data_IF_550752067037
#
_entry.id   IF_550752067037
#
_cell.length_a   1.000
_cell.length_b   1.000
_cell.length_c   1.000
_cell.angle_alpha   90.00
_cell.angle_beta   90.00
_cell.angle_gamma   90.00
#
_symmetry.space_group_name_H-M   'P 1'
#
loop_
_entity.id
_entity.type
_entity.pdbx_description
1 polymer ?
#
# COMPACT_ATOMS: atom_id res chain seq x y z
N UNK A 1 36.94 35.31 8.06
CA UNK A 1 35.14 36.31 7.93
C UNK A 1 35.37 36.28 6.23
N UNK A 2 34.87 34.86 5.81
CA UNK A 2 33.33 34.31 5.55
C UNK A 2 33.09 33.43 5.77
N UNK A 3 32.46 32.93 6.73
CA UNK A 3 31.46 31.65 6.78
C UNK A 3 30.95 31.39 5.69
N UNK A 4 30.37 30.58 4.29
CA UNK A 4 29.71 30.11 4.37
C UNK A 4 28.67 28.71 4.54
N UNK A 5 28.03 29.01 5.39
CA UNK A 5 26.74 27.73 5.38
C UNK A 5 26.30 27.73 4.46
N UNK A 6 26.08 26.38 3.55
CA UNK A 6 25.04 25.87 2.91
C UNK A 6 24.94 24.25 3.27
N UNK A 7 23.62 24.48 3.89
CA UNK A 7 23.18 23.10 3.85
C UNK A 7 23.23 22.58 2.52
N UNK A 8 23.86 21.24 2.54
CA UNK A 8 23.49 20.04 1.58
C UNK A 8 22.14 19.45 1.63
N UNK A 9 21.46 19.74 0.79
CA UNK A 9 20.45 19.05 0.55
C UNK A 9 20.89 17.91 0.16
N UNK A 10 20.74 16.18 0.48
CA UNK A 10 21.73 15.41 0.23
C UNK A 10 21.08 14.94 -1.51
N UNK A 11 21.48 15.65 -2.43
CA UNK A 11 21.05 15.52 -3.64
C UNK A 11 21.77 14.10 -4.64
N UNK A 12 21.14 13.00 -4.06
CA UNK A 12 21.64 11.71 -4.48
C UNK A 12 21.58 11.72 -5.90
N UNK A 13 22.61 11.48 -6.58
CA UNK A 13 22.73 11.24 -8.17
C UNK A 13 21.93 9.47 -8.78
N UNK A 14 21.30 9.33 -9.32
CA UNK A 14 20.73 8.12 -9.80
C UNK A 14 21.48 7.37 -11.22
N UNK A 15 22.16 6.31 -10.86
CA UNK A 15 22.18 5.42 -11.81
C UNK A 15 21.17 4.91 -12.73
N UNK A 16 21.46 4.96 -14.29
CA UNK A 16 20.36 4.40 -14.86
C UNK A 16 21.06 3.68 -15.89
N UNK A 17 20.91 2.51 -16.61
CA UNK A 17 21.38 1.90 -17.62
C UNK A 17 20.21 1.80 -18.67
N UNK A 18 20.85 2.94 -19.87
CA UNK A 18 20.05 2.94 -21.09
C UNK A 18 21.24 3.11 -22.27
N UNK A 19 21.06 2.48 -23.49
CA UNK A 19 21.97 3.00 -24.44
C UNK A 19 21.49 3.93 -25.37
N UNK A 20 21.65 4.25 -26.87
CA UNK A 20 23.33 5.04 -26.63
C UNK A 20 23.45 6.78 -26.81
N UNK A 21 24.50 6.97 -26.29
CA UNK A 21 25.02 8.00 -26.00
C UNK A 21 25.56 8.99 -27.35
N UNK A 22 25.36 9.84 -27.74
CA UNK A 22 25.32 11.01 -28.66
C UNK A 22 26.48 11.67 -28.42
N UNK A 23 27.63 11.97 -28.30
CA UNK A 23 28.51 13.18 -27.94
C UNK A 23 28.66 14.19 -29.74
N UNK A 24 27.41 15.12 -29.40
CA UNK A 24 26.84 16.42 -30.55
C UNK A 24 28.03 17.06 -30.01
N UNK A 25 29.14 18.02 -30.62
CA UNK A 25 29.61 18.69 -29.59
C UNK A 25 29.72 20.23 -31.12
N UNK A 26 29.25 21.21 -31.29
CA UNK A 26 29.46 21.99 -32.62
C UNK A 26 30.90 22.88 -32.20
N UNK A 27 31.66 22.73 -33.36
CA UNK A 27 32.85 23.81 -33.44
C UNK A 27 32.67 24.49 -34.00
N UNK A 28 32.72 25.55 -33.74
CA UNK A 28 32.87 26.81 -34.48
C UNK A 28 33.84 27.71 -34.79
N UNK A 29 35.23 26.96 -34.38
CA UNK A 29 36.52 27.10 -34.77
C UNK A 29 37.28 25.79 -34.65
N UNK A 30 38.65 25.41 -35.65
CA UNK A 30 39.83 24.33 -35.41
C UNK A 30 40.72 24.75 -34.28
N UNK A 31 40.74 25.91 -33.94
CA UNK A 31 41.75 26.20 -32.57
C UNK A 31 41.86 24.92 -31.60
N UNK A 32 42.83 24.47 -31.32
CA UNK A 32 43.06 23.92 -30.68
C UNK A 32 42.95 24.35 -28.89
N UNK A 33 42.99 25.88 -28.89
CA UNK A 33 42.78 25.70 -27.12
C UNK A 33 41.22 26.15 -27.03
N UNK A 34 40.45 26.44 -28.45
CA UNK A 34 38.72 26.78 -28.71
C UNK A 34 38.35 25.12 -28.09
N UNK A 35 39.12 24.16 -28.71
CA UNK A 35 38.39 23.36 -29.05
C UNK A 35 38.70 22.57 -27.68
N UNK A 36 39.72 22.17 -26.70
CA UNK A 36 40.11 22.33 -25.43
C UNK A 36 39.13 22.74 -24.51
N UNK A 37 38.62 24.02 -24.55
CA UNK A 37 37.71 24.33 -23.53
C UNK A 37 36.21 24.16 -23.69
N UNK A 38 35.88 23.95 -25.03
CA UNK A 38 34.51 23.62 -25.34
C UNK A 38 34.42 22.39 -25.12
N UNK A 39 35.57 21.49 -24.99
CA UNK A 39 35.20 20.04 -24.55
C UNK A 39 35.13 20.17 -22.73
N UNK A 40 35.75 20.85 -22.49
CA UNK A 40 36.03 20.77 -21.17
C UNK A 40 34.67 21.49 -20.44
N UNK A 41 34.23 22.40 -20.98
CA UNK A 41 33.05 23.14 -20.78
C UNK A 41 31.74 22.26 -20.71
N UNK A 42 31.66 20.88 -21.50
CA UNK A 42 30.82 19.47 -22.35
C UNK A 42 31.46 18.94 -21.13
N UNK A 43 32.24 18.56 -20.70
CA UNK A 43 32.73 17.50 -19.32
C UNK A 43 32.32 18.04 -18.17
N UNK A 44 32.38 19.35 -17.97
CA UNK A 44 31.70 20.34 -16.89
C UNK A 44 29.88 20.23 -16.69
N UNK A 45 29.63 20.02 -17.63
CA UNK A 45 27.76 19.97 -18.12
C UNK A 45 27.43 18.52 -17.93
N UNK A 46 28.51 17.73 -18.49
CA UNK A 46 28.40 16.18 -17.74
C UNK A 46 28.35 15.77 -16.03
N UNK A 47 29.45 16.41 -15.71
CA UNK A 47 29.50 16.44 -14.11
C UNK A 47 28.38 16.73 -13.71
N UNK A 48 27.55 18.00 -13.77
CA UNK A 48 26.35 18.22 -13.01
C UNK A 48 24.99 17.89 -12.99
N UNK A 49 25.42 16.42 -14.02
CA UNK A 49 23.83 15.52 -13.90
C UNK A 49 24.04 15.10 -12.85
N UNK A 50 22.34 15.03 -12.52
CA UNK A 50 21.45 14.46 -11.40
C UNK A 50 21.74 12.80 -11.58
N UNK A 51 22.02 12.76 -12.77
CA UNK A 51 21.71 11.07 -13.68
C UNK A 51 22.59 10.66 -14.41
N UNK A 52 23.14 9.37 -14.07
CA UNK A 52 24.24 8.86 -14.83
C UNK A 52 23.94 7.91 -15.71
N UNK A 53 24.00 8.03 -17.20
CA UNK A 53 23.01 6.78 -18.01
C UNK A 53 24.66 5.70 -18.49
N UNK A 54 24.03 4.74 -18.51
CA UNK A 54 24.84 3.57 -18.29
C UNK A 54 24.94 2.52 -19.71
N UNK A 55 25.33 1.72 -20.76
CA UNK A 55 25.25 1.05 -21.06
C UNK A 55 25.48 -0.27 -20.82
N UNK A 56 24.22 -1.70 -20.88
CA UNK A 56 24.61 -2.62 -21.00
C UNK A 56 25.06 -3.03 -22.56
N UNK A 57 26.05 -3.72 -22.18
CA UNK A 57 27.07 -4.60 -23.37
C UNK A 57 27.46 -5.81 -23.09
N UNK A 58 27.58 -6.98 -23.64
CA UNK A 58 28.18 -8.04 -23.90
C UNK A 58 29.46 -8.23 -24.60
N UNK A 59 30.39 -8.63 -24.25
CA UNK A 59 31.57 -9.10 -24.50
C UNK A 59 31.50 -9.57 -25.81
N UNK A 60 32.13 -9.36 -26.77
CA UNK A 60 31.70 -10.09 -28.37
C UNK A 60 32.60 -11.14 -28.32
N UNK A 61 33.60 -11.12 -27.62
CA UNK A 61 35.03 -12.41 -27.45
C UNK A 61 34.81 -13.32 -26.33
N UNK A 62 35.01 -14.75 -26.65
CA UNK A 62 35.31 -15.37 -25.23
C UNK A 62 36.79 -15.81 -25.21
N UNK A 63 37.30 -16.29 -24.11
CA UNK A 63 38.83 -16.55 -24.24
C UNK A 63 38.86 -18.20 -24.08
N UNK A 64 39.46 -18.44 -25.09
CA UNK A 64 39.54 -20.12 -25.25
C UNK A 64 39.80 -20.48 -27.06
N UNK A 65 40.19 -21.97 -26.99
CA UNK A 65 40.51 -22.27 -28.30
C UNK A 65 39.98 -22.60 -29.02
N UNK A 66 39.40 -21.96 -30.53
CA UNK A 66 38.78 -21.57 -31.81
C UNK A 66 38.72 -23.08 -31.87
N UNK A 67 38.04 -23.99 -31.49
CA UNK A 67 37.41 -25.24 -31.92
C UNK A 67 36.44 -24.68 -33.18
N UNK A 68 36.62 -25.62 -34.33
CA UNK A 68 36.66 -25.67 -35.75
C UNK A 68 34.94 -25.84 -35.81
N UNK A 69 34.04 -24.57 -36.65
CA UNK A 69 32.47 -24.75 -36.32
C UNK A 69 32.17 -25.93 -36.86
N UNK A 70 31.66 -26.71 -36.29
CA UNK A 70 31.00 -28.20 -37.15
C UNK A 70 29.55 -28.21 -37.38
N UNK A 71 29.05 -27.71 -38.64
CA UNK A 71 27.48 -27.41 -38.35
C UNK A 71 27.38 -29.04 -38.69
N UNK A 72 26.29 -29.52 -37.24
CA UNK A 72 25.58 -30.92 -38.03
C UNK A 72 23.52 -30.17 -37.84
N UNK A 73 23.52 -30.79 -38.98
CA UNK A 73 21.99 -30.59 -39.33
C UNK A 73 20.96 -31.28 -38.74
N UNK A 74 20.38 -30.96 -37.91
CA UNK A 74 19.42 -31.90 -37.93
C UNK A 74 17.44 -31.56 -38.01
N UNK A 75 17.53 -32.24 -38.54
CA UNK A 75 15.99 -31.48 -39.13
C UNK A 75 14.39 -32.24 -38.42
N UNK A 76 14.24 -31.49 -37.58
CA UNK A 76 13.36 -31.59 -36.39
C UNK A 76 12.03 -30.08 -36.44
N UNK A 77 10.85 -30.50 -36.56
CA UNK A 77 9.69 -30.10 -36.81
C UNK A 77 9.83 -29.14 -34.77
N UNK A 78 10.00 -27.95 -35.19
CA UNK A 78 9.83 -27.50 -33.44
C UNK A 78 9.55 -25.95 -33.88
N UNK A 79 8.54 -25.37 -32.47
CA UNK A 79 8.26 -23.92 -32.62
C UNK A 79 8.89 -23.17 -31.49
N UNK A 80 9.52 -21.91 -32.20
CA UNK A 80 10.49 -20.66 -31.41
C UNK A 80 9.63 -19.61 -31.70
N UNK A 81 10.00 -19.38 -30.12
CA UNK A 81 9.57 -17.88 -29.74
C UNK A 81 10.31 -16.91 -29.68
N UNK A 82 10.82 -15.80 -29.88
CA UNK A 82 11.55 -15.05 -30.16
C UNK A 82 11.14 -13.35 -30.04
N UNK A 83 11.48 -12.80 -28.83
CA UNK A 83 11.01 -11.65 -28.18
C UNK A 83 12.41 -11.00 -28.11
N UNK A 84 12.56 -9.36 -27.74
CA UNK A 84 13.23 -8.35 -27.02
C UNK A 84 12.61 -7.95 -25.83
N UNK A 85 13.21 -8.56 -24.89
CA UNK A 85 13.18 -7.67 -23.67
C UNK A 85 13.70 -5.98 -23.46
N UNK A 86 13.00 -4.86 -22.90
CA UNK A 86 13.87 -3.65 -22.58
C UNK A 86 14.57 -4.23 -21.21
N UNK A 87 15.36 -3.93 -20.67
CA UNK A 87 16.09 -3.68 -19.59
C UNK A 87 16.25 -2.27 -19.42
N UNK A 88 15.66 -1.87 -18.16
CA UNK A 88 16.03 -0.75 -17.54
C UNK A 88 15.90 -0.62 -16.18
N UNK A 89 17.15 -0.55 -15.77
CA UNK A 89 18.04 -0.84 -14.37
C UNK A 89 18.47 0.74 -13.65
N UNK A 90 17.53 0.75 -12.86
CA UNK A 90 17.87 2.27 -11.92
C UNK A 90 18.73 2.06 -10.59
N UNK A 91 19.08 2.64 -10.07
CA UNK A 91 19.95 2.87 -8.60
C UNK A 91 19.93 3.94 -8.19
N UNK A 92 19.65 4.90 -6.81
CA UNK A 92 20.21 5.99 -6.04
C UNK A 92 21.71 5.38 -5.46
N UNK A 93 22.32 6.86 -5.74
CA UNK A 93 23.74 6.51 -5.28
C UNK A 93 23.53 7.87 -4.28
N UNK A 94 24.91 8.30 -3.78
CA UNK A 94 25.42 9.03 -2.62
C UNK A 94 26.98 9.42 -3.06
N UNK A 95 26.98 10.86 -3.17
CA UNK A 95 29.05 10.83 -3.58
C UNK A 95 29.55 10.24 -2.00
N UNK A 96 28.92 9.71 -1.02
CA UNK A 96 30.10 9.33 0.03
C UNK A 96 30.30 7.22 -0.59
N UNK A 97 29.43 7.07 -1.81
CA UNK A 97 29.93 5.34 -1.88
C UNK A 97 30.66 5.28 -2.86
N UNK A 98 31.36 4.14 -2.62
CA UNK A 98 32.50 3.35 -3.76
C UNK A 98 31.62 2.98 -4.78
N UNK A 99 32.37 3.39 -6.04
CA UNK A 99 32.11 2.57 -7.29
C UNK A 99 31.92 1.36 -7.41
N UNK A 100 32.73 0.64 -6.40
CA UNK A 100 32.14 -1.01 -6.67
C UNK A 100 30.68 -1.12 -5.64
N UNK A 101 30.41 -0.49 -4.68
CA UNK A 101 29.36 -0.18 -3.85
C UNK A 101 28.04 -0.54 -4.94
N UNK A 102 28.30 1.10 -5.23
CA UNK A 102 27.48 1.39 -6.36
C UNK A 102 27.15 0.17 -7.99
N UNK A 103 28.00 -0.26 -7.96
CA UNK A 103 28.15 -1.62 -9.50
C UNK A 103 27.90 -2.74 -9.03
N UNK A 104 28.01 -3.41 -7.56
CA UNK A 104 27.35 -4.12 -6.91
C UNK A 104 25.70 -4.13 -6.68
N UNK A 105 25.40 -2.87 -6.33
CA UNK A 105 24.14 -2.39 -6.25
C UNK A 105 23.32 -2.60 -7.53
N UNK A 106 23.92 -2.26 -8.71
CA UNK A 106 22.99 -2.48 -10.03
C UNK A 106 22.80 -3.46 -10.64
N UNK A 107 24.20 -4.49 -10.21
CA UNK A 107 24.04 -5.53 -10.33
C UNK A 107 22.53 -6.51 -10.07
N UNK A 108 23.04 -5.57 -8.80
CA UNK A 108 21.62 -6.75 -8.16
C UNK A 108 20.76 -6.11 -8.21
N UNK A 109 20.01 -4.91 -9.23
CA UNK A 109 18.85 -4.70 -9.23
C UNK A 109 18.59 -4.66 -10.94
N UNK A 110 19.70 -5.12 -11.59
CA UNK A 110 20.11 -5.82 -12.46
C UNK A 110 19.17 -7.60 -12.95
N UNK A 111 19.56 -8.15 -11.64
CA UNK A 111 19.50 -9.53 -11.20
C UNK A 111 17.80 -9.74 -10.98
N UNK A 112 17.62 -8.67 -10.20
CA UNK A 112 15.87 -8.87 -9.32
C UNK A 112 14.75 -8.00 -10.38
N UNK A 113 15.40 -7.18 -11.61
CA UNK A 113 14.60 -6.72 -12.36
C UNK A 113 14.42 -8.28 -13.24
N UNK A 114 15.90 -9.01 -13.72
CA UNK A 114 15.73 -10.18 -14.75
C UNK A 114 14.42 -10.69 -14.30
N UNK A 115 14.56 -11.46 -12.68
CA UNK A 115 13.56 -12.15 -12.22
C UNK A 115 12.22 -11.81 -11.86
N UNK A 116 11.62 -10.26 -12.12
CA UNK A 116 10.65 -9.87 -11.72
C UNK A 116 10.30 -9.89 -13.36
N UNK A 117 10.73 -9.94 -14.44
CA UNK A 117 10.07 -9.82 -16.12
C UNK A 117 9.98 -11.52 -15.97
N UNK A 118 10.71 -12.21 -16.05
CA UNK A 118 10.35 -13.15 -15.80
C UNK A 118 9.11 -13.53 -14.77
N UNK A 119 8.61 -13.40 -13.86
CA UNK A 119 7.46 -13.34 -12.96
C UNK A 119 6.02 -13.18 -13.95
N UNK A 120 6.35 -11.51 -14.29
CA UNK A 120 5.37 -11.15 -15.01
C UNK A 120 5.41 -11.67 -16.31
N UNK A 121 5.77 -12.47 -16.94
CA UNK A 121 6.17 -13.02 -17.95
C UNK A 121 5.04 -14.16 -18.27
N UNK A 122 5.52 -15.33 -16.97
CA UNK A 122 4.53 -16.25 -16.65
C UNK A 122 3.56 -16.08 -16.42
N UNK A 123 2.85 -14.85 -15.32
CA UNK A 123 2.05 -14.92 -15.03
C UNK A 123 0.91 -14.19 -15.95
N UNK A 124 0.91 -13.85 -17.11
CA UNK A 124 0.26 -13.09 -18.03
C UNK A 124 0.47 -14.05 -19.72
N UNK A 125 1.39 -15.38 -19.52
CA UNK A 125 0.91 -15.74 -20.78
C UNK A 125 -0.25 -16.67 -21.17
N UNK A 126 -0.63 -16.24 -22.53
CA UNK A 126 -2.05 -17.08 -22.85
C UNK A 126 -2.11 -17.91 -23.82
N UNK A 127 -1.64 -19.25 -23.46
CA UNK A 127 -1.28 -20.33 -25.02
C UNK A 127 0.35 -20.36 -25.02
N UNK A 128 0.14 -19.57 -26.34
CA UNK A 128 1.66 -19.38 -26.91
C UNK A 128 1.96 -17.78 -27.18
N UNK A 129 1.14 -16.68 -26.52
CA UNK A 129 1.13 -15.31 -26.33
C UNK A 129 2.09 -14.76 -25.68
N UNK A 130 2.90 -14.14 -25.79
CA UNK A 130 3.87 -13.75 -24.82
C UNK A 130 4.12 -12.10 -24.63
N UNK A 131 3.50 -11.87 -23.72
CA UNK A 131 3.59 -10.08 -23.28
C UNK A 131 5.13 -9.84 -23.01
N UNK A 132 5.37 -8.43 -23.59
CA UNK A 132 6.87 -7.72 -23.04
C UNK A 132 6.64 -7.65 -22.03
N UNK A 133 7.31 -7.67 -20.97
CA UNK A 133 7.58 -7.20 -19.64
C UNK A 133 8.45 -5.35 -19.64
N UNK A 134 8.16 -4.26 -19.34
CA UNK A 134 7.92 -3.15 -18.73
C UNK A 134 9.01 -2.86 -17.41
N UNK A 135 9.87 -2.10 -17.16
CA UNK A 135 10.36 -1.78 -16.40
C UNK A 135 10.02 -0.20 -16.22
N UNK A 136 9.23 -0.22 -15.23
CA UNK A 136 8.70 1.14 -15.13
C UNK A 136 9.34 1.91 -13.24
N UNK A 137 9.55 3.11 -13.49
CA UNK A 137 10.19 4.00 -11.94
C UNK A 137 9.65 5.03 -11.64
N UNK A 138 9.31 4.69 -10.19
CA UNK A 138 8.21 5.60 -9.70
C UNK A 138 9.39 6.01 -8.21
N UNK A 139 9.15 7.64 -8.52
CA UNK A 139 9.48 8.15 -6.87
C UNK A 139 8.43 8.13 -6.10
N UNK A 140 8.60 6.93 -4.97
CA UNK A 140 8.12 7.12 -3.80
C UNK A 140 7.93 8.03 -2.59
N UNK A 141 7.42 8.36 -1.64
CA UNK A 141 8.27 9.39 -0.98
C UNK A 141 9.13 8.73 0.52
N UNK A 142 10.03 9.39 0.95
CA UNK A 142 11.13 8.89 1.91
C UNK A 142 9.95 7.72 3.11
N UNK A 143 10.74 7.05 3.35
CA UNK A 143 12.21 6.48 3.12
C UNK A 143 12.09 5.55 2.08
N UNK A 144 10.83 4.99 1.43
CA UNK A 144 11.06 4.38 0.26
C UNK A 144 12.03 4.68 -1.20
N UNK A 145 11.62 5.76 -1.43
CA UNK A 145 12.52 6.19 -2.43
C UNK A 145 12.24 6.03 -4.02
N UNK A 146 13.36 5.55 -4.78
CA UNK A 146 12.86 5.24 -6.20
C UNK A 146 12.17 3.42 -6.56
N UNK A 147 11.55 3.02 -6.66
CA UNK A 147 11.63 1.97 -6.64
C UNK A 147 10.89 1.49 -8.30
N UNK A 148 11.41 0.15 -8.93
CA UNK A 148 11.16 -0.55 -10.37
C UNK A 148 9.90 -1.23 -10.34
N UNK A 149 8.71 -1.13 -10.79
CA UNK A 149 8.16 -2.16 -10.96
C UNK A 149 7.61 -2.51 -12.47
N UNK A 150 7.42 -3.83 -13.03
CA UNK A 150 7.33 -4.39 -14.12
C UNK A 150 6.24 -4.85 -14.72
N UNK A 151 5.56 -4.53 -15.67
CA UNK A 151 3.94 -4.71 -15.96
C UNK A 151 4.46 -4.94 -17.60
N UNK A 152 3.29 -5.85 -18.38
CA UNK A 152 3.04 -6.58 -19.23
C UNK A 152 2.84 -5.27 -20.00
N UNK A 153 3.69 -5.43 -21.36
CA UNK A 153 2.82 -4.26 -21.93
C UNK A 153 1.56 -4.35 -23.06
N UNK A 154 0.98 -3.42 -22.97
CA UNK A 154 -0.41 -3.63 -23.63
C UNK A 154 -1.58 -3.79 -22.91
N UNK A 155 -1.43 -4.21 -21.54
CA UNK A 155 -2.51 -4.42 -20.41
C UNK A 155 -2.71 -3.27 -19.99
N UNK A 156 -4.11 -2.56 -19.59
CA UNK A 156 -4.57 -1.58 -19.42
C UNK A 156 -4.32 -1.44 -18.22
N UNK A 157 -4.26 -0.59 -17.41
CA UNK A 157 -3.56 -0.67 -15.55
C UNK A 157 -5.31 -1.20 -14.47
N UNK A 158 -6.36 -0.99 -15.32
CA UNK A 158 -7.36 -1.62 -14.52
C UNK A 158 -7.73 -3.08 -14.37
N UNK A 159 -6.63 -3.57 -15.70
CA UNK A 159 -6.63 -5.26 -15.49
C UNK A 159 -5.13 -5.69 -14.78
N UNK A 160 -4.11 -4.69 -14.36
CA UNK A 160 -3.26 -4.80 -13.75
C UNK A 160 -3.65 -4.52 -11.98
N UNK A 161 -4.81 -4.01 -11.94
CA UNK A 161 -5.37 -3.56 -10.59
C UNK A 161 -5.90 -5.02 -9.97
N UNK A 162 -5.57 -6.15 -10.33
CA UNK A 162 -5.68 -7.20 -10.32
C UNK A 162 -4.77 -7.60 -8.65
N UNK A 163 -3.58 -6.66 -8.26
CA UNK A 163 -2.59 -7.61 -7.22
C UNK A 163 -3.42 -6.97 -5.98
N UNK A 164 -4.26 -5.63 -6.22
CA UNK A 164 -4.82 -5.68 -4.79
C UNK A 164 -5.96 -4.21 -5.10
N UNK A 165 -7.12 -4.66 -5.01
CA UNK A 165 -8.45 -3.37 -5.41
C UNK A 165 -8.30 -2.62 -3.52
N UNK A 166 -8.66 -1.37 -3.43
CA UNK A 166 -9.12 -0.70 -2.26
C UNK A 166 -10.58 -0.35 -2.33
N UNK A 167 -10.64 -1.23 -1.13
CA UNK A 167 -12.63 -1.05 -1.03
C UNK A 167 -12.81 -0.40 0.71
N UNK A 168 -13.48 1.06 0.49
CA UNK A 168 -13.21 1.94 1.57
C UNK A 168 -14.50 2.30 1.98
N UNK A 169 -15.23 2.54 3.23
CA UNK A 169 -15.94 3.60 3.96
C UNK A 169 -16.59 5.04 2.65
N UNK A 170 -17.74 5.08 2.64
CA UNK A 170 -18.16 6.01 1.40
C UNK A 170 -18.71 7.64 2.39
N UNK A 171 -17.99 8.30 2.26
CA UNK A 171 -18.17 9.38 2.87
C UNK A 171 -17.63 10.03 4.55
N UNK A 172 -18.33 10.92 5.28
CA UNK A 172 -17.43 11.37 6.22
C UNK A 172 -18.11 10.96 7.56
N UNK A 173 -17.02 10.37 8.57
CA UNK A 173 -17.30 9.94 9.91
C UNK A 173 -16.02 11.09 11.05
N UNK A 174 -16.51 11.06 12.18
CA UNK A 174 -15.69 11.54 13.27
C UNK A 174 -15.06 10.32 13.82
N UNK A 175 -13.34 10.55 14.42
CA UNK A 175 -13.26 9.36 15.10
C UNK A 175 -12.81 9.75 16.56
N UNK A 176 -13.91 8.62 17.23
CA UNK A 176 -14.08 8.63 18.54
C UNK A 176 -13.19 7.39 19.24
N UNK A 177 -12.37 7.68 20.27
CA UNK A 177 -11.13 7.16 20.85
C UNK A 177 -11.60 7.63 22.68
N UNK A 178 -10.77 6.65 22.98
CA UNK A 178 -10.56 6.81 24.87
C UNK A 178 -9.90 8.22 25.73
N UNK A 179 -10.62 8.58 26.10
CA UNK A 179 -10.37 9.78 27.13
C UNK A 179 -10.92 11.05 26.53
N UNK A 180 -12.03 10.64 25.31
CA UNK A 180 -12.71 12.18 25.12
C UNK A 180 -14.05 12.29 25.97
N UNK A 181 -15.32 13.34 26.10
CA UNK A 181 -16.11 13.79 26.63
C UNK A 181 -16.11 13.83 27.93
N UNK A 182 -14.75 13.79 28.12
CA UNK A 182 -14.23 13.70 29.90
C UNK A 182 -14.43 12.73 30.16
N UNK A 183 -14.63 10.92 30.01
CA UNK A 183 -14.90 9.78 29.84
C UNK A 183 -13.56 8.89 30.42
N UNK A 184 -13.32 8.40 31.58
CA UNK A 184 -11.75 7.81 31.67
C UNK A 184 -12.35 6.48 30.78
N UNK A 185 -12.47 5.92 29.77
CA UNK A 185 -12.81 5.05 29.40
C UNK A 185 -12.07 3.61 29.00
N UNK A 186 -10.86 4.15 29.56
CA UNK A 186 -9.74 3.01 29.21
C UNK A 186 -9.40 1.41 29.66
N UNK A 187 -9.65 0.97 28.97
CA UNK A 187 -9.36 -0.73 29.05
C UNK A 187 -10.70 -1.06 28.88
N UNK A 188 -11.94 -0.43 28.68
CA UNK A 188 -13.62 -0.81 28.96
C UNK A 188 -14.71 -0.47 27.72
N UNK A 189 -13.76 0.75 27.39
CA UNK A 189 -14.76 1.60 26.04
C UNK A 189 -14.59 1.83 24.75
N UNK A 190 -13.62 0.48 24.28
CA UNK A 190 -13.63 0.23 23.07
C UNK A 190 -14.69 0.04 21.81
N UNK A 191 -15.10 -0.64 22.36
CA UNK A 191 -16.75 -0.79 21.20
C UNK A 191 -17.86 0.19 21.42
N UNK A 192 -17.48 0.89 22.48
CA UNK A 192 -18.30 2.18 22.84
C UNK A 192 -17.74 2.92 21.34
N UNK A 193 -16.74 3.19 21.79
CA UNK A 193 -15.76 4.19 20.97
C UNK A 193 -16.25 3.52 19.49
N UNK A 194 -15.74 2.74 19.00
CA UNK A 194 -16.33 2.21 17.60
C UNK A 194 -17.70 2.19 17.36
N UNK A 195 -18.40 2.03 18.04
CA UNK A 195 -20.12 2.49 17.60
C UNK A 195 -20.46 3.95 17.89
N UNK A 196 -19.75 5.08 18.67
CA UNK A 196 -19.71 6.49 18.07
C UNK A 196 -18.85 7.21 17.02
N UNK A 197 -18.16 6.23 16.30
CA UNK A 197 -17.84 6.66 15.07
C UNK A 197 -18.21 6.36 13.82
N UNK A 198 -19.38 4.70 14.10
CA UNK A 198 -20.13 4.63 13.56
C UNK A 198 -21.40 5.18 13.18
N UNK A 199 -21.91 5.92 14.31
CA UNK A 199 -22.71 6.70 15.17
C UNK A 199 -22.70 7.91 14.31
N UNK A 200 -21.43 8.53 14.23
CA UNK A 200 -21.09 10.05 13.58
C UNK A 200 -21.44 9.78 11.92
N UNK A 201 -20.98 8.55 11.51
CA UNK A 201 -20.88 7.86 9.72
C UNK A 201 -22.56 8.63 9.61
N UNK A 202 -23.33 7.78 9.93
CA UNK A 202 -24.65 7.65 9.80
C UNK A 202 -25.49 9.74 10.16
N UNK A 203 -24.97 10.11 11.24
CA UNK A 203 -25.22 11.54 11.54
C UNK A 203 -24.98 12.55 10.20
N UNK A 204 -23.22 11.93 10.10
CA UNK A 204 -22.87 12.95 8.76
C UNK A 204 -23.03 12.97 7.71
N UNK A 205 -23.89 11.66 7.23
CA UNK A 205 -23.85 11.48 5.83
C UNK A 205 -26.15 12.03 5.85
N UNK A 206 -26.53 12.27 7.02
CA UNK A 206 -27.73 13.08 7.02
C UNK A 206 -28.80 11.71 6.98
N UNK A 207 -28.89 10.45 7.55
CA UNK A 207 -29.23 9.14 8.02
C UNK A 207 -29.82 9.70 8.89
N UNK A 208 -29.56 10.59 10.00
CA UNK A 208 -29.89 10.46 11.37
C UNK A 208 -29.93 12.09 11.87
N UNK A 209 -30.74 12.60 12.48
CA UNK A 209 -30.44 13.80 13.15
C UNK A 209 -29.82 13.75 14.59
N UNK A 210 -29.80 12.64 15.24
CA UNK A 210 -29.21 12.42 16.86
C UNK A 210 -28.34 12.55 16.63
N UNK A 211 -27.90 13.18 17.66
CA UNK A 211 -26.27 13.36 18.11
C UNK A 211 -25.68 11.65 18.59
N UNK A 212 -24.23 11.80 18.10
CA UNK A 212 -23.71 10.95 18.82
C UNK A 212 -23.76 9.92 20.10
N UNK A 213 -24.49 8.98 20.86
CA UNK A 213 -25.01 8.86 22.33
C UNK A 213 -23.20 8.60 22.75
N UNK A 214 -23.89 9.01 23.94
CA UNK A 214 -22.56 8.92 25.06
C UNK A 214 -22.63 6.87 25.84
N UNK A 215 -21.61 7.14 26.38
CA UNK A 215 -22.32 5.66 26.98
C UNK A 215 -22.90 5.38 28.01
N UNK A 216 -23.11 6.45 28.76
CA UNK A 216 -24.65 6.04 29.61
C UNK A 216 -25.82 6.11 28.63
N UNK A 217 -25.44 6.60 27.47
CA UNK A 217 -27.24 6.33 26.33
C UNK A 217 -26.96 4.98 25.99
N UNK A 218 -25.85 4.38 25.33
CA UNK A 218 -25.49 3.28 25.15
C UNK A 218 -26.11 2.24 25.95
N UNK A 219 -25.44 2.20 27.13
CA UNK A 219 -25.94 1.45 28.14
C UNK A 219 -27.24 1.56 28.69
N UNK A 220 -27.74 2.63 28.67
CA UNK A 220 -29.49 3.02 28.73
C UNK A 220 -30.27 2.08 27.43
N UNK A 221 -29.67 2.23 26.53
CA UNK A 221 -30.69 1.80 25.21
C UNK A 221 -30.60 0.33 25.65
N UNK A 222 -29.35 -0.49 25.28
CA UNK A 222 -29.24 -1.96 26.31
C UNK A 222 -29.79 -2.65 27.04
N UNK A 223 -30.28 -1.32 28.17
CA UNK A 223 -31.48 -1.73 29.22
C UNK A 223 -32.90 -1.81 28.22
N UNK A 224 -33.22 -0.95 27.93
CA UNK A 224 -34.39 -0.58 27.20
C UNK A 224 -34.60 -1.59 26.06
N UNK A 225 -33.84 -2.40 25.60
CA UNK A 225 -34.34 -3.42 24.45
C UNK A 225 -34.08 -5.30 25.55
N UNK A 226 -33.89 -4.50 26.74
CA UNK A 226 -34.12 -5.96 27.72
C UNK A 226 -32.49 -6.93 27.72
N UNK A 227 -31.74 -6.82 27.17
CA UNK A 227 -30.17 -7.23 27.01
C UNK A 227 -29.61 -7.02 27.89
N UNK A 228 -29.51 -6.07 28.65
CA UNK A 228 -28.68 -5.93 30.10
C UNK A 228 -29.80 -5.39 31.68
N UNK A 229 -29.25 -5.54 32.71
CA UNK A 229 -30.08 -5.49 33.79
C UNK A 229 -29.83 -4.01 33.99
N UNK A 230 -30.61 -3.17 34.96
CA UNK A 230 -30.38 -1.90 35.52
C UNK A 230 -28.93 -1.24 35.79
N UNK A 231 -28.40 -2.70 36.62
CA UNK A 231 -27.20 -2.54 37.58
C UNK A 231 -26.03 -2.03 36.06
N UNK A 232 -26.50 -2.15 34.78
CA UNK A 232 -25.13 -2.32 33.70
C UNK A 232 -24.89 -0.61 33.24
N UNK A 233 -26.01 -0.10 33.65
CA UNK A 233 -26.42 1.23 33.18
C UNK A 233 -25.71 2.37 34.12
N UNK A 234 -24.56 3.17 33.34
CA UNK A 234 -23.31 3.64 34.48
C UNK A 234 -21.97 3.08 34.80
N UNK A 235 -21.98 1.79 34.95
CA UNK A 235 -20.94 0.44 34.58
C UNK A 235 -20.13 0.97 33.96
N UNK A 236 -18.83 -0.19 34.10
CA UNK A 236 -17.42 -0.01 33.03
C UNK A 236 -17.52 -1.65 32.59
N UNK A 237 -18.53 -2.08 32.20
CA UNK A 237 -18.57 -3.19 31.26
C UNK A 237 -18.45 -3.26 29.60
N UNK A 238 -17.58 -3.99 29.32
CA UNK A 238 -17.33 -4.10 27.68
C UNK A 238 -18.79 -4.59 27.55
N UNK A 239 -18.63 -3.95 26.13
CA UNK A 239 -19.94 -4.45 24.88
C UNK A 239 -19.28 -5.17 23.86
N UNK A 240 -19.63 -6.61 23.06
CA UNK A 240 -19.52 -7.14 21.79
C UNK A 240 -19.98 -6.42 21.40
N UNK A 241 -20.23 -7.24 19.41
CA UNK A 241 -20.71 -6.60 18.41
C UNK A 241 -22.57 -6.99 18.03
N UNK A 242 -22.44 -7.61 19.15
CA UNK A 242 -24.69 -8.19 19.18
C UNK A 242 -25.12 -6.96 19.96
N UNK A 243 -24.22 -6.47 20.95
CA UNK A 243 -24.78 -5.16 21.70
C UNK A 243 -24.52 -3.76 20.61
N UNK A 244 -23.81 -4.09 20.45
CA UNK A 244 -23.37 -2.66 19.22
C UNK A 244 -24.68 -2.81 18.05
N UNK A 245 -24.87 -3.86 17.53
CA UNK A 245 -26.07 -4.28 16.64
C UNK A 245 -27.72 -3.86 17.73
N UNK A 246 -27.40 -4.27 18.81
CA UNK A 246 -28.67 -3.62 19.13
C UNK A 246 -29.19 -2.16 19.27
N UNK A 247 -28.04 -1.68 19.73
CA UNK A 247 -27.41 -0.15 20.00
C UNK A 247 -27.95 0.47 19.01
N UNK A 248 -27.30 0.46 17.81
CA UNK A 248 -27.40 0.88 16.54
C UNK A 248 -29.08 0.79 16.01
N UNK A 249 -29.94 -0.43 16.27
CA UNK A 249 -30.78 -0.19 15.91
C UNK A 249 -32.43 0.61 16.59
N UNK A 250 -31.66 0.40 17.66
CA UNK A 250 -32.09 1.20 19.09
C UNK A 250 -32.38 2.62 18.88
N UNK A 251 -31.24 2.87 19.03
CA UNK A 251 -31.03 4.69 18.94
C UNK A 251 -31.31 5.44 17.28
N UNK A 252 -30.99 4.36 16.40
CA UNK A 252 -30.59 5.28 15.14
C UNK A 252 -32.24 4.48 13.97
N UNK A 253 -32.50 3.49 14.20
CA UNK A 253 -33.68 2.45 13.78
C UNK A 253 -32.35 1.42 12.69
N UNK A 254 -31.18 1.61 12.62
CA UNK A 254 -30.29 0.83 11.87
C UNK A 254 -30.12 -0.77 11.92
N UNK A 255 -30.61 -1.40 10.93
CA UNK A 255 -30.05 -2.77 10.70
C UNK A 255 -28.63 -3.00 10.61
N UNK A 256 -28.23 -4.14 11.26
CA UNK A 256 -26.90 -4.71 10.81
C UNK A 256 -26.91 -5.95 10.34
N UNK A 257 -25.79 -6.33 10.08
CA UNK A 257 -25.52 -7.93 9.88
C UNK A 257 -24.08 -7.86 10.42
N UNK A 258 -24.42 -9.33 11.52
CA UNK A 258 -22.75 -9.94 12.11
C UNK A 258 -22.21 -10.76 11.25
N UNK A 259 -21.43 -10.64 11.51
CA UNK A 259 -20.48 -11.72 10.46
C UNK A 259 -19.38 -12.32 11.42
N UNK A 260 -19.65 -13.82 11.98
CA UNK A 260 -18.82 -14.53 12.67
C UNK A 260 -17.50 -15.72 11.96
N UNK A 261 -16.84 -15.22 12.69
CA UNK A 261 -14.92 -15.97 12.63
C UNK A 261 -14.65 -16.48 14.10
N UNK A 262 -14.71 -18.14 13.64
CA UNK A 262 -14.40 -18.48 14.57
C UNK A 262 -12.91 -18.49 15.22
N UNK A 263 -12.00 -18.29 14.02
CA UNK A 263 -10.35 -17.64 14.57
C UNK A 263 -9.79 -16.77 13.89
N UNK A 264 -9.14 -16.05 14.51
CA UNK A 264 -8.83 -14.42 13.40
C UNK A 264 -7.70 -15.18 12.25
N UNK A 265 -7.37 -16.24 12.26
CA UNK A 265 -6.87 -16.76 11.00
C UNK A 265 -7.50 -16.63 9.45
N UNK A 266 -8.42 -17.12 10.03
CA UNK A 266 -9.79 -17.18 8.91
C UNK A 266 -10.44 -16.02 8.18
N UNK A 267 -9.62 -14.57 9.37
CA UNK A 267 -10.06 -13.25 8.69
C UNK A 267 -9.75 -12.99 7.63
N UNK A 268 -8.81 -13.75 6.96
CA UNK A 268 -8.23 -13.73 5.54
C UNK A 268 -9.15 -13.97 4.34
N UNK A 269 -9.87 -14.99 5.05
CA UNK A 269 -11.02 -15.70 4.09
C UNK A 269 -12.48 -14.89 3.76
N UNK A 270 -12.24 -13.80 4.45
CA UNK A 270 -13.67 -12.94 4.60
C UNK A 270 -13.24 -11.65 3.71
N UNK A 271 -11.81 -11.44 3.09
CA UNK A 271 -12.51 -10.65 2.07
C UNK A 271 -12.99 -9.96 1.07
N UNK A 272 -13.79 -11.24 0.41
CA UNK A 272 -14.66 -10.67 -0.57
C UNK A 272 -16.03 -10.28 -0.35
N UNK A 273 -16.18 -10.85 1.23
CA UNK A 273 -17.55 -10.13 2.09
C UNK A 273 -17.45 -8.62 2.39
N UNK A 274 -16.21 -8.23 2.77
CA UNK A 274 -15.55 -7.39 2.96
C UNK A 274 -16.09 -6.36 2.04
N UNK A 275 -15.07 -6.62 1.47
CA UNK A 275 -14.52 -5.99 0.11
C UNK A 275 -15.88 -5.23 -0.81
N UNK A 276 -17.06 -6.27 -0.57
CA UNK A 276 -18.76 -6.17 -1.10
C UNK A 276 -19.16 -5.04 -0.53
N UNK A 277 -18.96 -5.47 0.62
CA UNK A 277 -19.56 -4.74 1.90
C UNK A 277 -19.39 -3.14 1.75
N UNK A 278 -18.18 -2.98 1.33
CA UNK A 278 -17.44 -1.37 1.08
C UNK A 278 -18.28 -0.94 0.47
N UNK A 279 -18.17 -1.76 -1.38
CA UNK A 279 -19.06 -1.27 -2.28
C UNK A 279 -20.57 -1.08 -2.10
N UNK A 280 -21.19 -1.82 -1.46
CA UNK A 280 -22.58 -1.43 -1.40
C UNK A 280 -23.26 -0.67 -0.61
N UNK A 281 -22.61 -0.97 0.93
CA UNK A 281 -22.79 -0.08 2.21
C UNK A 281 -21.92 1.02 2.51
N UNK A 282 -20.82 0.87 2.23
CA UNK A 282 -19.45 1.47 2.49
C UNK A 282 -19.82 2.33 4.05
N UNK A 283 -20.61 1.38 5.06
CA UNK A 283 -20.65 1.64 6.36
C UNK A 283 -18.98 1.25 6.79
N UNK A 284 -18.53 2.21 8.27
CA UNK A 284 -17.80 1.74 8.93
C UNK A 284 -18.10 0.13 9.62
N UNK A 285 -16.96 -0.73 9.84
CA UNK A 285 -17.39 -2.43 10.41
C UNK A 285 -16.98 -1.99 11.80
N UNK A 286 -17.46 -2.41 12.61
CA UNK A 286 -17.04 -2.64 14.28
C UNK A 286 -16.47 -4.04 14.67
N UNK A 287 -15.47 -4.27 14.49
CA UNK A 287 -14.64 -6.08 15.08
C UNK A 287 -14.46 -5.76 16.27
N UNK A 288 -15.16 -7.26 17.34
CA UNK A 288 -14.81 -7.57 18.60
C UNK A 288 -14.05 -8.68 18.65
N UNK A 289 -12.87 -8.66 19.28
CA UNK A 289 -12.48 -10.11 19.37
C UNK A 289 -12.07 -10.07 20.42
N UNK A 290 -12.30 -11.14 21.56
CA UNK A 290 -12.44 -11.26 23.32
C UNK A 290 -12.81 -9.50 23.81
N UNK A 291 -12.01 -8.69 24.66
CA UNK A 291 -12.33 -7.68 25.67
C UNK A 291 -11.44 -6.81 24.74
N UNK A 292 -11.61 -6.79 22.72
CA UNK A 292 -10.75 -5.67 22.35
C UNK A 292 -11.72 -5.39 21.10
N UNK A 293 -12.09 -4.07 20.92
CA UNK A 293 -12.51 -3.97 19.30
C UNK A 293 -11.89 -2.70 19.10
N UNK A 294 -11.84 -3.11 17.64
CA UNK A 294 -11.44 -2.18 16.22
C UNK A 294 -12.42 -1.34 15.12
N UNK A 295 -12.28 -0.43 14.66
CA UNK A 295 -13.17 -0.06 13.74
C UNK A 295 -12.44 -0.29 12.40
N UNK A 296 -12.86 -1.29 11.22
CA UNK A 296 -12.34 -1.23 10.16
C UNK A 296 -13.12 -0.15 9.10
N UNK A 297 -12.26 0.24 8.64
CA UNK A 297 -12.73 1.73 7.41
C UNK A 297 -12.30 1.06 6.10
N UNK A 298 -12.00 -0.10 5.69
CA UNK A 298 -11.66 -0.56 4.24
C UNK A 298 -10.95 -1.73 4.10
N UNK A 299 -10.87 -1.88 2.94
CA UNK A 299 -9.81 -3.46 2.75
C UNK A 299 -9.30 -3.40 1.87
N UNK A 300 -7.88 -3.66 1.78
CA UNK A 300 -6.98 -3.53 0.34
C UNK A 300 -6.98 -5.28 0.06
N UNK A 301 -7.65 -5.72 -0.83
CA UNK A 301 -8.15 -7.34 -0.89
C UNK A 301 -7.75 -7.59 -2.81
N UNK A 302 -6.83 -8.64 -2.80
CA UNK A 302 -7.11 -9.00 -4.00
C UNK A 302 -7.59 -10.55 -4.20
N UNK A 303 -8.62 -10.67 -5.25
CA UNK A 303 -9.44 -11.38 -5.38
C UNK A 303 -8.38 -12.85 -5.77
N UNK A 304 -7.44 -12.62 -6.94
CA UNK A 304 -6.78 -13.92 -7.41
C UNK A 304 -5.61 -14.61 -6.23
N UNK A 305 -4.82 -13.54 -5.43
CA UNK A 305 -3.78 -14.11 -4.60
C UNK A 305 -4.25 -14.24 -3.26
N UNK A 306 -5.24 -13.95 -3.08
CA UNK A 306 -6.52 -13.86 -1.49
C UNK A 306 -5.54 -12.78 -0.49
N UNK A 307 -4.60 -12.44 -1.01
CA UNK A 307 -3.81 -11.59 0.35
C UNK A 307 -4.73 -10.43 0.51
N UNK A 308 -4.84 -10.23 1.72
CA UNK A 308 -5.68 -8.85 2.38
C UNK A 308 -4.95 -7.95 3.24
N UNK A 309 -5.28 -6.91 3.27
CA UNK A 309 -5.23 -5.62 4.68
C UNK A 309 -6.23 -4.94 4.91
N UNK A 310 -6.22 -4.37 6.05
CA UNK A 310 -7.48 -4.36 6.59
C UNK A 310 -7.03 -2.64 7.46
N UNK A 311 -7.39 -1.79 6.52
CA UNK A 311 -7.64 -0.34 7.28
C UNK A 311 -8.44 -0.21 8.48
N UNK A 312 -7.62 0.19 9.90
CA UNK A 312 -8.11 0.07 10.81
C UNK A 312 -7.53 1.26 11.70
N UNK A 313 -9.34 1.78 12.06
CA UNK A 313 -8.80 2.87 13.46
C UNK A 313 -9.19 2.50 14.83
N UNK A 314 -8.66 2.55 15.14
CA UNK A 314 -8.02 2.07 16.95
C UNK A 314 -8.55 2.79 18.01
N UNK A 315 -9.76 2.47 18.65
CA UNK A 315 -10.44 3.40 19.86
C UNK A 315 -9.69 3.26 20.85
N UNK A 316 -8.35 2.48 20.65
CA UNK A 316 -7.24 2.77 22.30
C UNK A 316 -6.66 4.01 22.60
N UNK A 317 -6.88 4.98 21.34
CA UNK A 317 -5.90 5.88 21.36
C UNK A 317 -6.44 6.96 22.03
N UNK A 318 -5.54 7.71 23.39
CA UNK A 318 -5.58 8.24 24.77
C UNK A 318 -5.31 9.24 24.35
N UNK A 319 -4.22 9.87 23.68
CA UNK A 319 -3.66 11.38 23.60
C UNK A 319 -4.64 12.58 22.48
N UNK A 320 -3.99 13.35 22.66
CA UNK A 320 -4.58 14.52 21.75
C UNK A 320 -5.10 14.41 20.48
N UNK A 321 -5.81 15.24 19.78
CA UNK A 321 -6.18 15.55 18.76
C UNK A 321 -5.39 15.86 18.00
N UNK A 322 -4.14 14.66 17.80
CA UNK A 322 -3.09 15.10 16.66
C UNK A 322 -2.77 14.70 15.59
N UNK A 323 -2.95 14.68 14.03
CA UNK A 323 -3.38 13.50 13.12
C UNK A 323 -2.16 13.09 12.86
N UNK A 324 -0.94 14.22 13.18
CA UNK A 324 0.52 12.94 12.79
C UNK A 324 0.55 12.09 13.86
N UNK A 325 0.62 12.32 15.04
CA UNK A 325 0.48 11.23 16.14
C UNK A 325 -0.38 10.07 15.62
N UNK A 326 -1.48 10.39 15.03
CA UNK A 326 -2.18 9.16 14.79
C UNK A 326 -1.78 8.40 13.80
N UNK A 327 -1.31 8.99 12.86
CA UNK A 327 -1.16 8.36 10.93
C UNK A 327 0.03 7.62 11.48
N UNK A 328 1.49 8.74 12.25
CA UNK A 328 2.57 7.61 12.33
C UNK A 328 3.11 6.46 13.32
N UNK A 329 2.40 6.37 14.44
CA UNK A 329 2.34 5.42 15.32
C UNK A 329 0.97 4.38 15.21
N UNK A 330 0.73 4.65 13.76
CA UNK A 330 -0.64 3.53 13.10
C UNK A 330 -1.80 3.36 13.78
N UNK A 331 -2.21 4.53 14.42
CA UNK A 331 -3.96 4.20 15.19
C UNK A 331 -5.13 4.27 14.19
N UNK A 332 -4.36 4.91 13.12
CA UNK A 332 -4.96 4.86 11.86
C UNK A 332 -3.92 4.59 10.79
N UNK A 333 -4.47 3.17 10.31
CA UNK A 333 -3.51 2.81 9.32
C UNK A 333 -4.04 1.51 9.21
N UNK A 334 -3.15 1.11 7.65
CA UNK A 334 -3.14 -0.46 6.93
C UNK A 334 -2.29 -1.14 7.94
N UNK A 335 -2.98 -2.69 8.43
CA UNK A 335 -2.55 -3.52 9.09
C UNK A 335 -2.92 -4.81 8.06
N UNK A 336 -1.58 -5.87 8.36
CA UNK A 336 -1.98 -7.49 7.88
C UNK A 336 -2.74 -8.38 8.28
N UNK A 337 -3.02 -9.51 8.30
CA UNK A 337 -3.66 -10.56 9.19
C UNK A 337 -3.07 -10.91 10.36
N UNK A 338 -1.91 -10.52 10.17
CA UNK A 338 -1.09 -10.99 11.68
C UNK A 338 -1.14 -10.09 12.59
N UNK A 339 -2.08 -8.77 12.43
CA UNK A 339 -2.88 -7.94 13.37
C UNK A 339 -3.88 -8.49 14.56
N UNK A 340 -4.45 -9.67 13.74
CA UNK A 340 -5.52 -10.10 14.74
C UNK A 340 -4.83 -11.58 15.53
N UNK A 341 -5.10 -11.89 16.32
CA UNK A 341 -4.68 -12.73 17.20
C UNK A 341 -5.53 -14.44 16.74
N UNK A 342 -4.87 -15.51 16.14
CA UNK A 342 -4.81 -16.10 15.31
C UNK A 342 -6.04 -17.18 15.37
N UNK A 343 -5.96 -17.13 16.75
CA UNK A 343 -6.57 -18.12 17.62
C UNK A 343 -8.25 -17.58 18.21
N UNK A 344 -8.02 -16.57 18.93
CA UNK A 344 -9.04 -15.86 18.88
C UNK A 344 -10.62 -15.79 17.90
N UNK A 345 -12.02 -15.22 18.22
CA UNK A 345 -13.09 -15.85 17.34
C UNK A 345 -13.57 -14.33 17.78
N UNK A 346 -13.56 -13.90 16.53
CA UNK A 346 -14.20 -12.28 16.16
C UNK A 346 -15.43 -12.12 15.77
N UNK A 347 -16.40 -11.72 16.03
CA UNK A 347 -17.80 -11.27 15.70
C UNK A 347 -17.37 -9.85 15.01
N UNK A 348 -18.06 -9.24 13.35
CA UNK A 348 -18.07 -8.39 12.84
C UNK A 348 -19.61 -7.89 12.76
N UNK A 349 -19.68 -6.38 13.61
CA UNK A 349 -20.74 -6.10 13.30
C UNK A 349 -20.98 -4.56 11.64
N UNK A 350 -21.41 -4.93 10.78
CA UNK A 350 -21.73 -4.41 9.99
C UNK A 350 -22.98 -3.50 9.18
N UNK A 351 -22.67 -2.35 9.65
CA UNK A 351 -24.31 -1.50 9.94
C UNK A 351 -24.86 -1.37 8.11
N UNK A 352 -26.01 -1.62 8.33
CA UNK A 352 -26.42 -1.27 6.48
C UNK A 352 -27.14 0.13 6.38
N UNK A 353 -27.11 1.17 5.31
CA UNK A 353 -27.27 1.45 4.98
C UNK A 353 -29.08 1.82 5.15
N UNK A 354 -30.35 2.81 5.60
CA UNK A 354 -31.45 2.89 5.54
C UNK A 354 -32.06 2.83 4.14
N UNK A 355 -32.75 2.25 3.86
CA UNK A 355 -33.28 2.60 2.07
C UNK A 355 -34.29 3.81 2.71
N UNK A 356 -33.67 4.54 2.81
CA UNK A 356 -34.59 6.03 2.17
C UNK A 356 -34.30 6.37 1.04
N UNK A 357 -35.81 6.44 0.21
CA UNK A 357 -35.82 6.79 -0.97
C UNK A 357 -35.43 8.74 -0.88
#
# INVERSE_FOLDING_TARGET
MVVADSQSSDTGTVLRVRGPLEFKCHLDSTDARLVHKVISRTFETLQSQSIINLRLMMEATKTGPLSAPILSRTVQKSHFLSTTFPVDCVIRTTFNETIKDAFERLMKALTHQLCEMENVTLQHIKGTTLLVPEPLHFLLPEPKGLVTVVYPAGVPDSQLETQRKVYLVQGFYSYHHYMQDRMDDNGWGCAYRSLQTICSWFQQQGYVERAVPTHREIQQALLDVGDKQASFVGSRQWIGSIEVQAVLNQLLGVTSKIMFVSHGSELASKGRELANHFLTEGTPIMIGGGVLAHTILGVAWSETSGQIRYLILDPHYTGAEDLQVITDKGWCGWKGPDFWDQIAYYNLCLPQRPKVI
#
